data_IF_844159418910
#
_entry.id   IF_844159418910
#
_cell.length_a   1.000
_cell.length_b   1.000
_cell.length_c   1.000
_cell.angle_alpha   90.00
_cell.angle_beta   90.00
_cell.angle_gamma   90.00
#
_symmetry.space_group_name_H-M   'P 1'
#
loop_
_entity.id
_entity.type
_entity.pdbx_description
1 polymer ?
2 polymer ?
3 non-polymer ?
4 water ?
#
# COMPACT_ATOMS: atom_id res chain seq x y z
N UNK A 16 -15.08 32.39 7.76
CA UNK A 16 -15.09 32.67 6.32
C UNK A 16 -14.66 31.41 5.51
N UNK A 17 -13.88 30.52 6.11
CA UNK A 17 -13.29 29.42 5.35
C UNK A 17 -14.31 28.32 5.10
N UNK A 18 -14.54 27.91 3.86
CA UNK A 18 -15.59 26.93 3.56
C UNK A 18 -15.16 25.48 3.82
N UNK A 19 -14.89 25.18 5.10
CA UNK A 19 -14.63 23.79 5.47
C UNK A 19 -15.86 22.92 5.35
N UNK A 20 -17.04 23.50 5.35
CA UNK A 20 -18.22 22.69 5.27
C UNK A 20 -18.36 21.87 4.03
N UNK A 21 -18.00 22.42 2.88
CA UNK A 21 -18.15 21.65 1.66
C UNK A 21 -17.24 20.43 1.70
N UNK A 22 -16.12 20.59 2.38
CA UNK A 22 -15.16 19.48 2.50
C UNK A 22 -15.66 18.43 3.47
N UNK A 23 -15.89 18.82 4.73
CA UNK A 23 -16.23 17.84 5.75
C UNK A 23 -17.61 17.22 5.53
N UNK A 24 -18.53 17.93 4.88
CA UNK A 24 -19.94 17.54 4.89
C UNK A 24 -20.47 17.18 3.50
N UNK A 25 -19.61 16.70 2.60
CA UNK A 25 -20.05 16.26 1.29
C UNK A 25 -20.78 14.92 1.39
N UNK A 26 -21.73 14.68 0.48
CA UNK A 26 -22.52 13.46 0.66
C UNK A 26 -21.76 12.23 0.21
N UNK A 27 -20.89 12.36 -0.80
CA UNK A 27 -19.98 11.30 -1.19
C UNK A 27 -18.55 11.80 -1.06
N UNK A 28 -17.66 10.96 -0.56
CA UNK A 28 -16.24 11.27 -0.53
C UNK A 28 -15.55 10.61 -1.71
N UNK A 29 -14.34 11.07 -2.02
CA UNK A 29 -13.55 10.47 -3.09
C UNK A 29 -13.00 9.11 -2.67
N UNK A 30 -12.75 8.25 -3.66
CA UNK A 30 -11.92 7.07 -3.40
C UNK A 30 -10.51 7.53 -3.10
N UNK A 31 -9.80 6.77 -2.26
CA UNK A 31 -8.47 7.21 -1.81
C UNK A 31 -7.49 7.31 -2.98
N UNK A 32 -7.58 6.41 -3.96
CA UNK A 32 -6.61 6.50 -5.06
C UNK A 32 -6.82 7.77 -5.89
N UNK A 33 -8.03 8.31 -5.87
CA UNK A 33 -8.38 9.52 -6.61
C UNK A 33 -8.75 10.62 -5.62
N UNK A 34 -7.93 10.76 -4.58
CA UNK A 34 -8.25 11.63 -3.45
C UNK A 34 -8.54 13.05 -3.92
N UNK A 35 -9.46 13.71 -3.22
CA UNK A 35 -9.89 15.05 -3.58
C UNK A 35 -9.00 16.09 -2.90
N UNK A 36 -8.76 17.20 -3.61
CA UNK A 36 -8.07 18.34 -3.01
C UNK A 36 -8.86 19.62 -3.22
N UNK A 37 -8.99 20.40 -2.17
CA UNK A 37 -9.59 21.72 -2.24
C UNK A 37 -8.60 22.72 -1.67
N UNK A 38 -8.40 23.83 -2.37
CA UNK A 38 -7.53 24.90 -1.90
C UNK A 38 -8.34 25.95 -1.15
N UNK A 39 -7.92 26.23 0.08
CA UNK A 39 -8.53 27.16 1.00
C UNK A 39 -7.62 28.39 1.08
N UNK A 40 -8.17 29.55 0.69
CA UNK A 40 -7.44 30.80 0.64
C UNK A 40 -8.37 31.95 1.01
N UNK A 41 -7.78 33.03 1.52
CA UNK A 41 -8.47 34.32 1.69
C UNK A 41 -9.71 34.17 2.57
N UNK A 42 -9.48 33.65 3.77
CA UNK A 42 -10.58 33.44 4.71
C UNK A 42 -10.00 33.25 6.10
N UNK A 43 -10.89 33.27 7.08
CA UNK A 43 -10.53 33.05 8.47
C UNK A 43 -11.08 31.69 8.88
N UNK A 44 -10.29 30.95 9.65
CA UNK A 44 -10.64 29.61 10.09
C UNK A 44 -10.53 29.53 11.60
N UNK A 45 -11.56 28.98 12.23
CA UNK A 45 -11.56 28.73 13.67
C UNK A 45 -11.26 27.25 13.86
N UNK A 46 -9.97 26.94 14.00
CA UNK A 46 -9.57 25.54 14.08
C UNK A 46 -10.03 24.89 15.38
N UNK A 47 -10.16 25.68 16.45
CA UNK A 47 -10.52 25.10 17.74
C UNK A 47 -11.91 24.48 17.72
N UNK A 48 -12.84 25.09 16.98
CA UNK A 48 -14.17 24.51 16.83
C UNK A 48 -14.07 23.07 16.30
N UNK A 49 -13.24 22.87 15.27
CA UNK A 49 -13.03 21.52 14.75
C UNK A 49 -12.32 20.64 15.76
N UNK A 50 -11.23 21.13 16.35
CA UNK A 50 -10.42 20.29 17.24
C UNK A 50 -11.24 19.80 18.42
N UNK A 51 -12.15 20.63 18.93
CA UNK A 51 -12.99 20.28 20.06
C UNK A 51 -14.22 19.46 19.65
N UNK A 52 -14.47 19.28 18.36
CA UNK A 52 -15.64 18.56 17.94
C UNK A 52 -15.61 17.13 18.44
N UNK A 53 -16.74 16.67 18.97
CA UNK A 53 -16.90 15.29 19.40
C UNK A 53 -17.03 14.29 18.26
N UNK A 54 -17.24 14.76 17.03
CA UNK A 54 -17.51 13.85 15.91
C UNK A 54 -16.28 13.09 15.45
N UNK A 55 -15.08 13.56 15.75
CA UNK A 55 -13.87 13.04 15.12
C UNK A 55 -13.22 11.97 15.99
N UNK A 56 -12.84 10.85 15.37
CA UNK A 56 -12.10 9.83 16.08
C UNK A 56 -10.61 10.17 16.17
N UNK A 57 -10.12 10.89 15.17
CA UNK A 57 -8.70 11.21 15.06
C UNK A 57 -8.58 12.69 14.73
N UNK A 58 -7.66 13.39 15.40
CA UNK A 58 -7.34 14.77 15.06
C UNK A 58 -5.89 14.98 15.50
N UNK A 59 -4.96 14.68 14.59
CA UNK A 59 -3.52 14.65 14.91
C UNK A 59 -2.78 15.66 14.07
N UNK A 60 -2.03 16.55 14.71
CA UNK A 60 -1.31 17.59 13.98
C UNK A 60 0.20 17.36 14.08
N UNK A 61 0.90 17.84 13.05
CA UNK A 61 2.33 17.63 12.89
C UNK A 61 2.93 18.96 12.48
N UNK A 62 4.01 19.36 13.17
CA UNK A 62 4.66 20.62 12.89
C UNK A 62 3.97 21.84 13.44
N UNK A 63 2.76 21.70 13.98
CA UNK A 63 2.00 22.80 14.56
C UNK A 63 1.24 22.25 15.76
N UNK A 64 1.10 23.08 16.79
CA UNK A 64 0.29 22.70 17.94
C UNK A 64 -1.20 22.88 17.63
N UNK A 65 -2.05 21.92 18.01
CA UNK A 65 -3.48 22.04 17.69
C UNK A 65 -4.12 23.26 18.32
N UNK A 66 -3.65 23.67 19.50
CA UNK A 66 -4.23 24.81 20.21
C UNK A 66 -3.80 26.14 19.59
N UNK A 67 -2.54 26.23 19.15
CA UNK A 67 -2.00 27.46 18.58
C UNK A 67 -2.50 27.75 17.17
N UNK A 68 -3.35 26.90 16.60
CA UNK A 68 -3.73 27.08 15.20
C UNK A 68 -4.48 28.38 14.99
N UNK A 69 -5.31 28.79 15.95
CA UNK A 69 -6.04 30.03 15.82
C UNK A 69 -5.13 31.26 15.89
N UNK A 70 -3.86 31.09 16.24
CA UNK A 70 -2.91 32.20 16.30
C UNK A 70 -2.08 32.36 15.03
N UNK A 71 -2.11 31.40 14.12
CA UNK A 71 -1.19 31.36 13.00
C UNK A 71 -1.87 31.80 11.71
N UNK A 72 -1.06 32.29 10.77
CA UNK A 72 -1.46 32.61 9.41
C UNK A 72 -0.63 31.78 8.44
N UNK A 73 -1.28 31.30 7.38
CA UNK A 73 -0.59 30.53 6.35
C UNK A 73 -0.94 31.08 4.99
N UNK A 74 -0.02 30.87 4.03
CA UNK A 74 -0.27 31.30 2.65
C UNK A 74 -1.50 30.60 2.08
N UNK A 75 -1.57 29.27 2.23
CA UNK A 75 -2.75 28.53 1.82
C UNK A 75 -2.93 27.35 2.75
N UNK A 76 -4.17 26.82 2.79
CA UNK A 76 -4.45 25.52 3.41
C UNK A 76 -5.05 24.63 2.32
N UNK A 77 -4.55 23.41 2.20
CA UNK A 77 -5.10 22.45 1.26
C UNK A 77 -5.82 21.37 2.06
N UNK A 78 -7.08 21.11 1.71
CA UNK A 78 -7.90 20.08 2.36
C UNK A 78 -8.03 18.91 1.39
N UNK A 79 -7.37 17.80 1.71
CA UNK A 79 -7.47 16.57 0.93
C UNK A 79 -8.43 15.63 1.63
N UNK A 80 -9.25 14.91 0.87
CA UNK A 80 -10.26 14.09 1.54
C UNK A 80 -10.53 12.82 0.75
N UNK A 81 -10.88 11.77 1.49
CA UNK A 81 -11.06 10.45 0.90
C UNK A 81 -11.59 9.50 1.97
N UNK A 82 -11.89 8.27 1.56
CA UNK A 82 -12.36 7.24 2.47
C UNK A 82 -11.39 6.06 2.42
N UNK A 83 -11.08 5.49 3.60
CA UNK A 83 -10.24 4.30 3.73
C UNK A 83 -10.81 3.45 4.88
N UNK A 84 -10.14 2.34 5.20
CA UNK A 84 -10.54 1.55 6.36
C UNK A 84 -10.01 2.15 7.66
N UNK A 85 -10.74 1.91 8.75
CA UNK A 85 -10.25 2.34 10.05
C UNK A 85 -8.84 1.88 10.34
N UNK A 86 -8.54 0.62 10.04
CA UNK A 86 -7.18 0.15 10.34
C UNK A 86 -6.15 0.66 9.34
N UNK A 87 -6.55 1.50 8.38
CA UNK A 87 -5.59 2.18 7.49
C UNK A 87 -5.36 3.63 7.88
N UNK A 88 -6.14 4.14 8.84
CA UNK A 88 -5.97 5.54 9.21
C UNK A 88 -4.58 5.81 9.75
N UNK A 89 -3.95 4.80 10.37
CA UNK A 89 -2.57 4.98 10.86
C UNK A 89 -1.59 5.29 9.74
N UNK A 90 -1.91 4.97 8.49
CA UNK A 90 -1.01 5.23 7.37
C UNK A 90 -1.04 6.68 6.90
N UNK A 91 -2.06 7.45 7.28
CA UNK A 91 -2.13 8.87 6.90
C UNK A 91 -1.34 9.67 7.93
N UNK A 92 -0.02 9.54 7.87
CA UNK A 92 0.84 10.22 8.83
C UNK A 92 2.25 10.25 8.24
N UNK A 93 3.07 11.20 8.65
CA UNK A 93 4.45 11.23 8.15
C UNK A 93 5.21 9.96 8.50
N UNK A 94 5.99 9.47 7.54
CA UNK A 94 6.87 8.34 7.75
C UNK A 94 6.22 6.97 7.74
N UNK A 95 4.97 6.86 7.27
CA UNK A 95 4.25 5.59 7.32
C UNK A 95 4.38 4.87 5.99
N UNK A 96 4.10 3.57 6.01
CA UNK A 96 4.24 2.71 4.85
C UNK A 96 3.04 1.79 4.80
N UNK A 97 2.78 1.24 3.63
CA UNK A 97 1.64 0.34 3.49
C UNK A 97 0.91 0.59 2.18
N UNK A 98 -0.14 -0.18 1.93
CA UNK A 98 -0.88 -0.04 0.68
C UNK A 98 -1.32 1.39 0.44
N UNK A 99 -1.85 2.05 1.47
CA UNK A 99 -2.37 3.40 1.25
C UNK A 99 -1.23 4.40 1.10
N UNK A 100 -0.29 4.43 2.06
CA UNK A 100 0.84 5.36 1.98
C UNK A 100 1.67 5.14 0.71
N UNK A 101 1.90 3.88 0.34
CA UNK A 101 2.75 3.61 -0.82
C UNK A 101 2.04 3.90 -2.14
N UNK A 102 0.79 3.47 -2.29
CA UNK A 102 0.17 3.44 -3.62
C UNK A 102 -1.03 4.37 -3.79
N UNK A 103 -1.46 5.08 -2.74
CA UNK A 103 -2.70 5.84 -2.88
C UNK A 103 -2.59 7.28 -2.43
N UNK A 104 -2.06 7.53 -1.23
CA UNK A 104 -1.96 8.89 -0.70
C UNK A 104 -0.80 8.95 0.28
N UNK A 105 0.23 9.76 -0.03
CA UNK A 105 1.48 9.78 0.72
C UNK A 105 1.71 11.14 1.37
N UNK A 106 1.95 11.14 2.74
CA UNK A 106 2.36 12.39 3.37
C UNK A 106 3.88 12.49 3.40
N UNK A 107 4.41 13.71 3.27
CA UNK A 107 5.87 13.89 3.31
C UNK A 107 6.39 13.75 4.73
N UNK A 108 7.69 13.43 4.82
CA UNK A 108 8.31 13.24 6.13
C UNK A 108 8.23 14.50 6.98
N UNK A 109 8.27 15.67 6.36
CA UNK A 109 8.24 16.95 7.06
C UNK A 109 6.86 17.62 6.97
N UNK A 110 5.81 16.79 6.99
CA UNK A 110 4.44 17.27 6.91
C UNK A 110 4.14 18.31 7.99
N UNK A 111 3.49 19.41 7.58
CA UNK A 111 2.99 20.45 8.47
C UNK A 111 1.49 20.55 8.25
N UNK A 112 0.70 20.09 9.21
CA UNK A 112 -0.73 20.05 9.02
C UNK A 112 -1.39 19.09 9.99
N UNK A 113 -2.67 18.83 9.75
CA UNK A 113 -3.46 18.00 10.65
C UNK A 113 -4.18 16.92 9.85
N UNK A 114 -4.42 15.78 10.51
CA UNK A 114 -5.11 14.65 9.93
C UNK A 114 -6.31 14.35 10.81
N UNK A 115 -7.50 14.37 10.22
CA UNK A 115 -8.78 14.25 10.93
C UNK A 115 -9.53 13.08 10.32
N UNK A 116 -10.03 12.19 11.18
CA UNK A 116 -10.74 11.02 10.68
C UNK A 116 -11.96 10.76 11.54
N UNK A 117 -13.01 10.24 10.90
CA UNK A 117 -14.19 9.83 11.66
C UNK A 117 -14.85 8.62 11.00
N UNK A 118 -15.49 7.81 11.83
CA UNK A 118 -16.20 6.62 11.38
C UNK A 118 -17.37 7.00 10.47
N UNK A 119 -17.44 6.40 9.29
CA UNK A 119 -18.54 6.68 8.38
C UNK A 119 -19.32 5.42 8.02
N UNK A 120 -19.33 4.42 8.92
CA UNK A 120 -20.01 3.16 8.60
C UNK A 120 -21.44 3.38 8.14
N UNK A 121 -22.17 4.27 8.82
CA UNK A 121 -23.59 4.44 8.50
C UNK A 121 -23.83 5.19 7.20
N UNK A 122 -22.84 5.91 6.69
CA UNK A 122 -22.97 6.60 5.39
C UNK A 122 -22.42 5.79 4.23
N UNK A 123 -21.28 5.12 4.43
CA UNK A 123 -20.52 4.62 3.32
C UNK A 123 -20.62 3.11 3.12
N UNK A 124 -20.99 2.35 4.13
CA UNK A 124 -20.96 0.90 3.98
C UNK A 124 -22.27 0.42 3.37
N UNK A 125 -22.41 -0.91 3.25
CA UNK A 125 -23.64 -1.51 2.75
C UNK A 125 -24.86 -1.17 3.59
N UNK A 126 -24.69 -0.78 4.86
CA UNK A 126 -25.85 -0.36 5.64
C UNK A 126 -26.23 1.09 5.35
N UNK A 127 -25.43 1.81 4.56
CA UNK A 127 -25.78 3.15 4.12
C UNK A 127 -25.87 3.29 2.60
N UNK A 128 -25.10 4.22 2.03
CA UNK A 128 -25.18 4.51 0.60
C UNK A 128 -24.69 3.39 -0.31
N UNK A 129 -24.02 2.36 0.24
CA UNK A 129 -23.45 1.28 -0.56
C UNK A 129 -22.61 1.83 -1.71
N UNK A 130 -21.79 2.81 -1.40
CA UNK A 130 -20.92 3.43 -2.38
C UNK A 130 -19.79 2.49 -2.78
N UNK A 131 -19.24 2.71 -3.97
CA UNK A 131 -18.16 1.91 -4.52
C UNK A 131 -16.86 2.71 -4.32
N UNK A 132 -16.19 2.48 -3.19
CA UNK A 132 -14.88 3.09 -2.92
C UNK A 132 -13.78 2.13 -3.37
N UNK A 133 -12.75 2.67 -4.02
CA UNK A 133 -11.68 1.84 -4.53
C UNK A 133 -10.32 2.28 -4.01
N UNK A 134 -9.36 1.36 -4.13
CA UNK A 134 -7.97 1.66 -3.81
C UNK A 134 -7.08 1.02 -4.87
N UNK A 135 -5.87 1.56 -5.00
CA UNK A 135 -4.87 0.99 -5.90
C UNK A 135 -4.10 -0.09 -5.14
N UNK A 136 -3.98 -1.26 -5.76
CA UNK A 136 -3.39 -2.44 -5.14
C UNK A 136 -1.98 -2.74 -5.63
N UNK A 137 -1.63 -2.31 -6.85
CA UNK A 137 -0.35 -2.59 -7.50
C UNK A 137 0.21 -1.29 -8.04
N UNK A 138 1.54 -1.13 -8.00
CA UNK A 138 2.13 0.04 -8.64
C UNK A 138 3.62 -0.19 -8.86
N UNK A 139 4.14 0.35 -9.98
CA UNK A 139 5.56 0.20 -10.28
C UNK A 139 6.46 0.80 -9.21
N UNK A 140 6.03 1.90 -8.59
CA UNK A 140 6.85 2.58 -7.60
C UNK A 140 5.93 3.25 -6.61
N UNK A 141 6.46 3.60 -5.44
CA UNK A 141 5.69 4.32 -4.43
C UNK A 141 5.40 5.74 -4.88
N UNK A 142 4.27 6.28 -4.43
CA UNK A 142 3.93 7.67 -4.70
C UNK A 142 4.91 8.61 -4.01
N UNK A 143 5.22 9.73 -4.68
CA UNK A 143 5.85 10.86 -4.03
C UNK A 143 4.81 11.55 -3.14
N UNK A 144 5.23 12.35 -2.19
CA UNK A 144 4.25 13.03 -1.32
C UNK A 144 3.29 13.90 -2.11
N UNK A 145 2.00 13.77 -1.79
CA UNK A 145 0.89 14.47 -2.44
C UNK A 145 0.79 14.18 -3.94
N UNK A 146 1.40 13.11 -4.42
CA UNK A 146 1.19 12.68 -5.80
C UNK A 146 -0.13 11.93 -5.90
N UNK A 147 -0.77 12.03 -7.07
CA UNK A 147 -2.04 11.34 -7.28
C UNK A 147 -1.96 10.57 -8.58
N UNK A 148 -2.40 9.31 -8.55
CA UNK A 148 -2.36 8.44 -9.71
C UNK A 148 -3.76 7.89 -9.93
N UNK A 149 -4.42 8.32 -11.00
CA UNK A 149 -5.76 7.85 -11.31
C UNK A 149 -5.76 6.95 -12.54
N UNK A 150 -4.60 6.43 -12.94
CA UNK A 150 -4.57 5.60 -14.14
C UNK A 150 -5.17 4.22 -13.88
N UNK A 151 -5.61 3.59 -14.96
CA UNK A 151 -6.16 2.24 -14.86
C UNK A 151 -5.48 1.29 -15.82
N UNK A 152 -4.19 1.50 -16.10
CA UNK A 152 -3.48 0.57 -16.96
C UNK A 152 -3.28 -0.77 -16.27
N UNK A 153 -3.35 -1.85 -17.05
CA UNK A 153 -3.12 -3.18 -16.50
C UNK A 153 -1.71 -3.27 -15.99
N UNK A 154 -1.54 -3.84 -14.80
CA UNK A 154 -0.24 -3.88 -14.14
C UNK A 154 0.48 -5.18 -14.51
N UNK A 155 1.75 -5.06 -14.92
CA UNK A 155 2.55 -6.19 -15.35
C UNK A 155 3.39 -6.69 -14.19
N UNK A 156 3.09 -7.89 -13.68
CA UNK A 156 3.85 -8.44 -12.56
C UNK A 156 4.98 -9.37 -13.00
N UNK A 157 4.87 -9.96 -14.19
CA UNK A 157 5.90 -10.84 -14.72
C UNK A 157 6.72 -10.17 -15.80
N UNK A 158 7.45 -10.99 -16.57
CA UNK A 158 8.26 -10.45 -17.66
C UNK A 158 7.47 -10.22 -18.93
N UNK A 159 6.28 -10.75 -19.04
CA UNK A 159 5.66 -10.61 -20.36
C UNK A 159 4.69 -9.43 -20.40
N UNK A 160 4.62 -8.72 -21.53
CA UNK A 160 3.77 -7.52 -21.59
C UNK A 160 2.30 -7.88 -21.46
N UNK A 161 1.51 -6.92 -21.02
CA UNK A 161 0.09 -7.12 -20.86
C UNK A 161 -0.74 -6.82 -22.09
N UNK A 162 -0.24 -5.95 -22.94
CA UNK A 162 -0.95 -5.56 -24.12
C UNK A 162 -2.37 -5.05 -23.84
N UNK A 163 -2.52 -4.33 -22.76
CA UNK A 163 -3.80 -3.74 -22.41
C UNK A 163 -4.83 -4.69 -21.85
N UNK A 164 -4.49 -5.94 -21.63
CA UNK A 164 -5.47 -6.92 -21.20
C UNK A 164 -4.91 -7.68 -20.01
N UNK A 165 -5.81 -8.10 -19.13
CA UNK A 165 -5.44 -8.81 -17.92
C UNK A 165 -5.11 -10.27 -18.20
N UNK A 166 -4.13 -10.47 -19.06
CA UNK A 166 -3.67 -11.81 -19.32
C UNK A 166 -2.71 -12.37 -18.28
N UNK A 167 -1.76 -13.15 -18.76
CA UNK A 167 -0.80 -13.89 -17.95
C UNK A 167 0.04 -12.96 -17.06
N UNK A 168 -0.05 -13.14 -15.73
CA UNK A 168 0.69 -12.34 -14.75
C UNK A 168 0.42 -10.83 -14.89
N UNK A 169 -0.78 -10.49 -15.31
CA UNK A 169 -1.21 -9.10 -15.47
C UNK A 169 -2.46 -8.88 -14.66
N UNK A 170 -2.56 -7.72 -14.02
CA UNK A 170 -3.61 -7.49 -13.01
C UNK A 170 -4.23 -6.12 -13.18
N UNK A 171 -5.55 -6.06 -13.08
CA UNK A 171 -6.21 -4.76 -12.97
C UNK A 171 -5.72 -4.08 -11.69
N UNK A 172 -5.43 -2.77 -11.74
CA UNK A 172 -4.68 -2.15 -10.63
C UNK A 172 -5.52 -1.68 -9.46
N UNK A 173 -6.86 -1.60 -9.59
CA UNK A 173 -7.74 -1.09 -8.54
C UNK A 173 -8.64 -2.20 -8.04
N UNK A 174 -9.04 -2.09 -6.78
CA UNK A 174 -9.95 -3.00 -6.13
C UNK A 174 -10.92 -2.22 -5.24
N UNK A 175 -12.17 -2.65 -5.22
CA UNK A 175 -13.16 -2.02 -4.39
C UNK A 175 -13.03 -2.43 -2.94
N UNK A 176 -13.23 -1.51 -2.02
CA UNK A 176 -13.25 -1.88 -0.61
C UNK A 176 -14.48 -2.74 -0.35
N UNK A 177 -14.32 -3.76 0.49
CA UNK A 177 -15.45 -4.51 0.98
C UNK A 177 -16.11 -3.86 2.18
N UNK A 178 -15.29 -3.51 3.20
CA UNK A 178 -15.78 -3.06 4.51
C UNK A 178 -16.64 -4.12 5.18
N UNK A 179 -16.00 -5.22 5.57
CA UNK A 179 -16.76 -6.29 6.22
C UNK A 179 -16.00 -6.92 7.39
N UNK A 183 -16.11 -4.21 11.92
CA UNK A 183 -15.00 -3.36 12.33
C UNK A 183 -14.76 -3.23 13.83
N UNK A 184 -14.38 -2.06 14.31
CA UNK A 184 -14.24 -0.87 13.49
C UNK A 184 -13.07 -0.85 12.53
N UNK A 185 -12.08 -1.70 12.72
CA UNK A 185 -10.92 -1.69 11.84
C UNK A 185 -11.29 -1.90 10.38
N UNK A 186 -12.36 -2.64 10.12
CA UNK A 186 -12.83 -2.94 8.77
C UNK A 186 -13.80 -1.90 8.24
N UNK A 187 -14.27 -0.97 9.07
CA UNK A 187 -15.35 -0.08 8.69
C UNK A 187 -14.78 1.14 7.95
N UNK A 188 -15.57 1.80 7.10
CA UNK A 188 -15.06 2.97 6.40
C UNK A 188 -14.88 4.15 7.35
N UNK A 189 -13.80 4.88 7.14
CA UNK A 189 -13.52 6.15 7.81
C UNK A 189 -13.34 7.21 6.73
N UNK A 190 -14.02 8.35 6.92
CA UNK A 190 -13.74 9.54 6.15
C UNK A 190 -12.55 10.28 6.76
N UNK A 191 -11.68 10.78 5.89
CA UNK A 191 -10.44 11.43 6.29
C UNK A 191 -10.32 12.77 5.58
N UNK A 192 -9.93 13.79 6.35
CA UNK A 192 -9.56 15.11 5.83
C UNK A 192 -8.16 15.43 6.33
N UNK A 193 -7.26 15.73 5.39
CA UNK A 193 -5.90 16.16 5.68
C UNK A 193 -5.84 17.65 5.39
N UNK A 194 -5.43 18.43 6.39
CA UNK A 194 -5.18 19.85 6.21
C UNK A 194 -3.67 20.10 6.11
N UNK A 195 -3.22 20.56 4.94
CA UNK A 195 -1.85 20.96 4.66
C UNK A 195 -1.71 22.46 4.81
N UNK A 196 -0.73 22.91 5.59
CA UNK A 196 -0.52 24.32 5.90
C UNK A 196 0.72 24.81 5.15
N UNK A 197 0.50 25.63 4.12
CA UNK A 197 1.57 26.17 3.28
C UNK A 197 1.88 27.60 3.71
N UNK A 198 3.13 27.83 4.12
CA UNK A 198 3.64 29.18 4.40
C UNK A 198 4.96 29.37 3.65
N UNK A 199 5.00 30.35 2.76
CA UNK A 199 6.15 30.56 1.89
C UNK A 199 7.27 31.31 2.61
N UNK A 204 -3.54 35.35 4.62
CA UNK A 204 -4.43 34.74 3.64
C UNK A 204 -5.41 33.77 4.30
N UNK A 205 -4.89 32.82 5.09
CA UNK A 205 -5.70 31.94 5.92
C UNK A 205 -5.17 32.02 7.35
N UNK A 206 -5.95 32.66 8.23
CA UNK A 206 -5.55 32.89 9.61
C UNK A 206 -6.64 32.41 10.56
N UNK A 207 -6.29 32.38 11.84
CA UNK A 207 -7.27 32.21 12.90
C UNK A 207 -7.93 33.52 13.25
N UNK A 208 -8.98 33.43 14.10
CA UNK A 208 -9.75 34.60 14.51
C UNK A 208 -8.90 35.66 15.22
N UNK B 2 19.73 -5.51 4.85
CA UNK B 2 20.58 -5.42 3.67
C UNK B 2 20.93 -6.78 3.08
N UNK B 3 20.44 -7.87 3.70
CA UNK B 3 20.84 -9.21 3.31
C UNK B 3 19.62 -10.13 3.19
N UNK B 4 19.54 -10.85 2.08
CA UNK B 4 18.61 -11.95 1.90
C UNK B 4 19.41 -13.21 1.64
N UNK B 5 19.14 -14.27 2.40
CA UNK B 5 19.82 -15.54 2.20
C UNK B 5 18.77 -16.62 2.00
N UNK B 6 18.77 -17.23 0.81
CA UNK B 6 17.91 -18.38 0.53
C UNK B 6 18.54 -19.65 1.08
N UNK B 7 17.70 -20.60 1.45
CA UNK B 7 18.16 -21.93 1.79
C UNK B 7 17.01 -22.90 1.58
N UNK B 8 17.31 -24.19 1.74
CA UNK B 8 16.33 -25.23 1.60
C UNK B 8 16.30 -25.89 0.24
N UNK B 9 17.25 -25.57 -0.64
CA UNK B 9 17.29 -26.15 -1.96
C UNK B 9 17.83 -27.56 -1.94
N UNK B 10 17.95 -28.14 -3.13
CA UNK B 10 18.52 -29.46 -3.26
C UNK B 10 17.78 -30.28 -4.29
N UNK B 11 17.91 -31.60 -4.14
CA UNK B 11 17.37 -32.58 -5.06
C UNK B 11 15.99 -33.02 -4.59
N UNK B 12 15.05 -33.07 -5.53
CA UNK B 12 13.69 -33.54 -5.29
C UNK B 12 13.33 -34.52 -6.40
N UNK B 13 12.49 -35.50 -6.06
CA UNK B 13 11.91 -36.38 -7.07
C UNK B 13 10.65 -35.74 -7.63
N UNK B 14 10.45 -35.90 -8.93
CA UNK B 14 9.26 -35.37 -9.59
C UNK B 14 8.01 -35.84 -8.88
N UNK B 15 7.00 -34.96 -8.81
CA UNK B 15 5.83 -35.18 -7.99
C UNK B 15 6.00 -34.81 -6.53
N UNK B 16 7.23 -34.70 -6.04
CA UNK B 16 7.47 -34.38 -4.65
C UNK B 16 7.31 -32.90 -4.32
N UNK B 17 7.61 -32.60 -3.05
CA UNK B 17 7.50 -31.27 -2.48
C UNK B 17 8.86 -30.81 -1.98
N UNK B 18 8.98 -29.49 -1.75
CA UNK B 18 10.16 -28.93 -1.12
C UNK B 18 9.86 -27.50 -0.69
N UNK B 19 10.41 -27.09 0.45
CA UNK B 19 10.14 -25.78 1.02
C UNK B 19 11.43 -24.98 1.06
N UNK B 20 11.43 -23.82 0.39
CA UNK B 20 12.55 -22.89 0.43
C UNK B 20 12.28 -21.81 1.45
N UNK B 21 13.35 -21.27 2.02
CA UNK B 21 13.26 -20.24 3.04
C UNK B 21 14.14 -19.06 2.62
N UNK B 22 13.68 -17.85 2.92
CA UNK B 22 14.40 -16.62 2.64
C UNK B 22 14.53 -15.85 3.94
N UNK B 23 15.73 -15.82 4.49
CA UNK B 23 15.98 -15.17 5.77
C UNK B 23 16.55 -13.78 5.49
N UNK B 24 15.90 -12.77 6.06
CA UNK B 24 16.30 -11.38 5.90
C UNK B 24 17.00 -10.90 7.16
N UNK B 25 18.13 -10.22 6.98
CA UNK B 25 18.83 -9.59 8.09
C UNK B 25 19.27 -8.19 7.67
N UNK B 26 19.45 -7.34 8.67
CA UNK B 26 19.72 -5.94 8.42
C UNK B 26 18.48 -5.09 8.32
N UNK B 27 17.30 -5.68 8.51
CA UNK B 27 16.03 -4.99 8.53
C UNK B 27 14.96 -5.99 8.90
N UNK B 28 13.83 -5.48 9.36
CA UNK B 28 12.62 -6.27 9.56
C UNK B 28 11.75 -6.09 8.33
N UNK B 29 11.23 -7.17 7.82
CA UNK B 29 10.50 -7.10 6.60
C UNK B 29 9.08 -6.65 6.72
N UNK B 30 8.76 -6.12 7.87
CA UNK B 30 7.45 -5.64 8.15
C UNK B 30 6.97 -4.63 7.12
N UNK B 31 7.86 -3.81 6.62
CA UNK B 31 7.53 -2.80 5.62
C UNK B 31 8.00 -3.19 4.21
N UNK B 32 8.45 -4.41 4.00
CA UNK B 32 9.02 -4.83 2.74
C UNK B 32 8.16 -5.89 2.08
N UNK B 33 7.98 -5.76 0.76
CA UNK B 33 7.49 -6.86 -0.04
C UNK B 33 8.65 -7.82 -0.31
N UNK B 34 8.36 -9.12 -0.31
CA UNK B 34 9.36 -10.12 -0.66
C UNK B 34 8.83 -10.99 -1.78
N UNK B 35 9.63 -11.19 -2.81
CA UNK B 35 9.20 -12.01 -3.91
C UNK B 35 10.15 -13.17 -4.14
N UNK B 36 9.64 -14.24 -4.72
CA UNK B 36 10.47 -15.34 -5.20
C UNK B 36 10.47 -15.31 -6.71
N UNK B 37 11.68 -15.46 -7.28
CA UNK B 37 11.94 -15.54 -8.70
C UNK B 37 12.75 -16.82 -8.95
N UNK B 38 12.87 -17.20 -10.22
CA UNK B 38 13.70 -18.35 -10.55
C UNK B 38 14.31 -18.13 -11.93
N UNK B 39 15.47 -18.74 -12.13
CA UNK B 39 16.15 -18.68 -13.42
C UNK B 39 16.59 -20.08 -13.78
N UNK B 40 16.07 -20.60 -14.87
CA UNK B 40 16.47 -21.84 -15.51
C UNK B 40 17.57 -21.55 -16.51
N UNK B 41 18.49 -22.49 -16.69
CA UNK B 41 19.60 -22.27 -17.61
C UNK B 41 19.09 -21.91 -19.00
N UNK B 42 19.60 -20.82 -19.55
CA UNK B 42 19.26 -20.40 -20.88
C UNK B 42 17.96 -19.65 -21.03
N UNK B 43 17.27 -19.34 -19.92
CA UNK B 43 15.98 -18.69 -19.98
C UNK B 43 16.01 -17.38 -19.18
N UNK B 44 15.01 -16.55 -19.43
CA UNK B 44 14.86 -15.29 -18.75
C UNK B 44 14.46 -15.52 -17.30
N UNK B 45 14.74 -14.58 -16.43
CA UNK B 45 14.36 -14.72 -15.05
C UNK B 45 12.85 -14.68 -14.99
N UNK B 46 12.27 -15.51 -14.16
CA UNK B 46 10.84 -15.60 -14.09
C UNK B 46 10.33 -15.25 -12.72
N UNK B 47 9.28 -14.44 -12.63
CA UNK B 47 8.65 -14.15 -11.35
C UNK B 47 7.80 -15.34 -10.93
N UNK B 48 7.90 -15.71 -9.66
CA UNK B 48 7.16 -16.84 -9.11
C UNK B 48 6.02 -16.38 -8.22
N UNK B 49 6.33 -15.55 -7.21
CA UNK B 49 5.25 -15.14 -6.31
C UNK B 49 5.72 -13.98 -5.46
N UNK B 50 4.74 -13.34 -4.80
CA UNK B 50 4.99 -12.19 -3.96
C UNK B 50 4.21 -12.29 -2.64
N UNK B 51 4.91 -11.99 -1.57
CA UNK B 51 4.36 -11.86 -0.23
C UNK B 51 4.42 -10.38 0.13
N UNK B 52 3.26 -9.75 0.22
CA UNK B 52 3.22 -8.32 0.45
C UNK B 52 3.58 -8.00 1.89
N UNK B 53 3.75 -6.70 2.17
CA UNK B 53 4.20 -6.29 3.50
C UNK B 53 3.14 -6.53 4.56
N UNK B 54 1.89 -6.80 4.18
CA UNK B 54 0.82 -7.11 5.12
C UNK B 54 0.47 -8.60 5.13
N UNK B 55 1.26 -9.43 4.47
CA UNK B 55 1.01 -10.85 4.49
C UNK B 55 0.12 -11.36 3.38
N UNK B 56 -0.56 -10.49 2.64
CA UNK B 56 -1.30 -11.02 1.49
C UNK B 56 -0.31 -11.43 0.42
N UNK B 57 -0.80 -12.19 -0.56
CA UNK B 57 0.09 -12.80 -1.54
C UNK B 57 -0.55 -12.70 -2.92
N UNK B 58 0.30 -12.75 -3.93
CA UNK B 58 -0.17 -13.01 -5.28
C UNK B 58 0.91 -13.80 -5.97
N UNK B 59 0.54 -14.61 -6.96
CA UNK B 59 1.48 -15.61 -7.48
C UNK B 59 1.24 -15.79 -8.97
N UNK B 60 2.28 -16.30 -9.65
CA UNK B 60 2.25 -16.43 -11.09
C UNK B 60 1.21 -17.46 -11.53
N UNK B 61 0.40 -17.09 -12.54
CA UNK B 61 -0.53 -18.04 -13.15
C UNK B 61 0.18 -19.28 -13.65
N UNK B 62 1.46 -19.15 -14.02
CA UNK B 62 2.21 -20.25 -14.61
C UNK B 62 2.26 -21.47 -13.72
N UNK B 63 2.31 -21.26 -12.41
CA UNK B 63 2.57 -22.36 -11.50
C UNK B 63 1.33 -23.20 -11.22
N UNK B 64 0.17 -22.82 -11.76
CA UNK B 64 -1.04 -23.63 -11.64
C UNK B 64 -1.40 -23.91 -10.17
N UNK B 65 -1.18 -22.92 -9.31
CA UNK B 65 -1.47 -23.04 -7.89
C UNK B 65 -0.64 -24.04 -7.11
N UNK B 66 0.49 -24.50 -7.68
CA UNK B 66 1.28 -25.54 -7.03
C UNK B 66 2.18 -24.99 -5.93
N UNK B 67 2.60 -23.74 -6.03
CA UNK B 67 3.46 -23.11 -5.05
C UNK B 67 2.65 -22.16 -4.17
N UNK B 68 3.03 -22.07 -2.90
CA UNK B 68 2.43 -21.05 -2.03
C UNK B 68 3.54 -20.36 -1.26
N UNK B 69 3.48 -19.05 -1.22
CA UNK B 69 4.44 -18.24 -0.47
C UNK B 69 3.81 -17.87 0.86
N UNK B 70 4.62 -17.70 1.91
CA UNK B 70 4.10 -17.26 3.19
C UNK B 70 5.22 -16.56 3.94
N UNK B 71 4.88 -15.86 5.02
CA UNK B 71 5.93 -15.20 5.77
C UNK B 71 5.71 -15.35 7.26
N UNK B 72 6.80 -15.18 7.98
CA UNK B 72 6.85 -15.24 9.44
C UNK B 72 7.78 -14.08 9.84
N UNK B 73 7.18 -12.93 10.16
CA UNK B 73 7.96 -11.75 10.54
C UNK B 73 8.74 -12.01 11.83
N UNK B 74 8.29 -12.95 12.66
CA UNK B 74 9.01 -13.27 13.89
C UNK B 74 10.41 -13.80 13.58
N UNK B 75 10.51 -14.77 12.66
CA UNK B 75 11.79 -15.28 12.21
C UNK B 75 12.34 -14.45 11.05
N UNK B 76 11.62 -13.43 10.64
CA UNK B 76 12.04 -12.59 9.52
C UNK B 76 12.34 -13.44 8.33
N UNK B 77 11.46 -14.38 8.08
CA UNK B 77 11.60 -15.32 7.02
C UNK B 77 10.41 -15.42 6.11
N UNK B 78 10.66 -15.66 4.85
CA UNK B 78 9.63 -15.84 3.85
C UNK B 78 9.83 -17.22 3.22
N UNK B 79 8.76 -18.01 3.14
CA UNK B 79 8.86 -19.36 2.63
C UNK B 79 8.21 -19.46 1.25
N UNK B 80 8.74 -20.39 0.46
CA UNK B 80 8.11 -20.84 -0.77
C UNK B 80 7.87 -22.35 -0.64
N UNK B 81 6.62 -22.75 -0.52
CA UNK B 81 6.25 -24.16 -0.49
C UNK B 81 5.94 -24.62 -1.91
N UNK B 82 6.76 -25.54 -2.43
CA UNK B 82 6.63 -26.06 -3.79
C UNK B 82 6.08 -27.49 -3.73
N UNK B 83 4.95 -27.71 -4.40
CA UNK B 83 4.31 -29.03 -4.44
C UNK B 83 4.24 -29.53 -5.87
N UNK B 84 4.07 -30.84 -6.01
CA UNK B 84 3.86 -31.50 -7.30
C UNK B 84 4.93 -31.06 -8.31
N UNK B 85 6.19 -31.08 -7.86
CA UNK B 85 7.29 -30.59 -8.68
C UNK B 85 7.48 -31.44 -9.92
N UNK B 86 7.81 -30.79 -11.03
CA UNK B 86 8.17 -31.48 -12.26
C UNK B 86 9.53 -31.00 -12.73
N UNK B 87 10.04 -31.68 -13.76
CA UNK B 87 11.42 -31.46 -14.21
C UNK B 87 11.65 -30.02 -14.65
N UNK B 88 10.64 -29.38 -15.24
CA UNK B 88 10.84 -28.01 -15.73
C UNK B 88 10.89 -26.97 -14.62
N UNK B 89 10.66 -27.39 -13.36
CA UNK B 89 10.83 -26.52 -12.21
C UNK B 89 12.29 -26.44 -11.76
N UNK B 90 13.19 -27.18 -12.40
CA UNK B 90 14.61 -27.12 -12.07
C UNK B 90 15.14 -25.72 -12.36
N UNK B 91 15.74 -25.09 -11.34
CA UNK B 91 16.23 -23.72 -11.54
C UNK B 91 16.96 -23.25 -10.30
N UNK B 92 17.56 -22.07 -10.40
CA UNK B 92 18.07 -21.34 -9.24
C UNK B 92 16.96 -20.41 -8.77
N UNK B 93 16.52 -20.59 -7.54
CA UNK B 93 15.44 -19.80 -6.95
C UNK B 93 16.05 -18.65 -6.13
N UNK B 94 15.55 -17.45 -6.37
CA UNK B 94 16.07 -16.23 -5.79
C UNK B 94 15.01 -15.55 -4.96
N UNK B 95 15.41 -15.04 -3.81
CA UNK B 95 14.58 -14.20 -2.96
C UNK B 95 14.94 -12.75 -3.22
N UNK B 96 13.94 -11.86 -3.23
CA UNK B 96 14.18 -10.45 -3.49
C UNK B 96 13.22 -9.62 -2.66
N UNK B 97 13.59 -8.37 -2.38
CA UNK B 97 12.70 -7.53 -1.57
C UNK B 97 12.75 -6.09 -2.04
N UNK B 98 11.71 -5.34 -1.66
CA UNK B 98 11.76 -3.89 -1.82
C UNK B 98 10.88 -3.25 -0.76
N UNK B 99 11.18 -1.99 -0.47
CA UNK B 99 10.45 -1.20 0.51
C UNK B 99 9.20 -0.67 -0.19
N UNK B 100 8.22 -1.56 -0.31
CA UNK B 100 6.98 -1.23 -1.02
C UNK B 100 5.96 -2.27 -0.63
N UNK B 101 4.69 -1.90 -0.81
CA UNK B 101 3.60 -2.80 -0.42
C UNK B 101 3.66 -4.12 -1.20
N UNK B 102 3.87 -4.03 -2.52
CA UNK B 102 3.89 -5.20 -3.37
C UNK B 102 5.25 -5.34 -4.05
N UNK B 103 5.41 -6.43 -4.81
CA UNK B 103 6.65 -6.67 -5.54
C UNK B 103 6.61 -5.91 -6.86
N UNK B 104 7.62 -6.11 -7.70
CA UNK B 104 7.65 -5.58 -9.07
C UNK B 104 8.75 -6.29 -9.84
N UNK B 105 8.48 -6.66 -11.09
CA UNK B 105 9.45 -7.48 -11.81
C UNK B 105 10.76 -6.75 -12.02
N UNK B 106 10.71 -5.43 -12.25
CA UNK B 106 11.89 -4.65 -12.55
C UNK B 106 12.40 -3.82 -11.37
N UNK B 107 11.58 -3.61 -10.36
CA UNK B 107 11.96 -2.66 -9.34
C UNK B 107 12.41 -3.25 -8.01
N UNK B 108 12.78 -4.52 -7.96
CA UNK B 108 13.22 -5.06 -6.67
C UNK B 108 14.54 -4.41 -6.27
N UNK B 109 14.72 -4.21 -4.97
CA UNK B 109 15.85 -3.43 -4.49
C UNK B 109 16.99 -4.26 -3.90
N UNK B 110 16.70 -5.46 -3.39
CA UNK B 110 17.71 -6.34 -2.84
C UNK B 110 17.46 -7.75 -3.34
N UNK B 111 18.54 -8.51 -3.53
CA UNK B 111 18.47 -9.90 -4.00
C UNK B 111 19.39 -10.79 -3.19
N UNK B 112 18.96 -12.02 -2.94
CA UNK B 112 19.84 -13.05 -2.43
C UNK B 112 20.66 -13.67 -3.56
N UNK B 113 21.60 -14.54 -3.17
CA UNK B 113 22.45 -15.20 -4.16
C UNK B 113 21.73 -16.33 -4.88
N UNK B 114 20.68 -16.89 -4.29
CA UNK B 114 19.91 -17.96 -4.88
C UNK B 114 20.25 -19.32 -4.29
N UNK B 115 19.37 -20.27 -4.58
CA UNK B 115 19.61 -21.65 -4.17
C UNK B 115 19.04 -22.56 -5.24
N UNK B 116 19.79 -23.60 -5.59
CA UNK B 116 19.42 -24.49 -6.69
C UNK B 116 18.40 -25.53 -6.24
N UNK B 117 17.39 -25.75 -7.07
CA UNK B 117 16.43 -26.84 -6.88
C UNK B 117 16.42 -27.68 -8.14
N UNK B 118 16.76 -28.96 -8.02
CA UNK B 118 16.79 -29.90 -9.14
C UNK B 118 15.71 -30.95 -8.94
N UNK B 119 14.84 -31.10 -9.94
CA UNK B 119 13.78 -32.11 -9.93
C UNK B 119 14.18 -33.20 -10.92
N UNK B 120 14.05 -34.45 -10.50
CA UNK B 120 14.46 -35.59 -11.32
C UNK B 120 13.73 -35.62 -12.66
X LIG C 1 -20.89 19.74 9.20
X LIG C 1 -20.28 21.02 9.79
X LIG C 1 -20.54 21.10 11.30
X LIG C 1 -22.02 20.93 11.61
X LIG C 1 -22.52 19.62 11.04
X LIG C 1 -23.99 19.40 11.25
X LIG C 1 -18.23 22.15 9.00
X LIG C 1 -16.75 22.02 8.82
X LIG C 1 -18.85 21.09 9.53
X LIG C 1 -20.06 22.33 11.81
X LIG C 1 -22.23 20.96 13.02
X LIG C 1 -22.29 19.61 9.62
X LIG C 1 -24.37 18.05 11.02
X LIG C 1 -18.84 23.17 8.67
#
# INVERSE_FOLDING_TARGET
VQPTESIVRFPNITNLCPFGEVFNATRFASVYAWNRKRISNCVADYSVLYNSASFSTFKCYGVSPTKLNDLCFTNVYADSFVIRGDEVRQIAPGQTGKIADYNYKLPDDFTGCVIAWNSNNLDSKVGGNYNYLYRLFRKSNLKPFERDISTEIYQAGSTPCNGVEGFNCYFPLQSYGFQPTNGVGYQPYRVVVLSFELLHAPATVCGPKKSTNLVKNK
QLQLVESGGGWVQAGGSRRLSCAASGFTLDSYAVGWFRQAPGKEREWVSCSRSDGTTYQSDSMKGRFTISRDNTKNTVYLQMNSLKAEDTAVYYCASRRSYGCDYYGMEYWGKGTLVTVSSHHHHHH
NAG C1 C2 C3 C4 C5 C6 C7 C8 N2 O3 O4 O5 O6 O7
#
